data_IF_069859311907
#
_entry.id   IF_069859311907
#
_cell.length_a   1.000
_cell.length_b   1.000
_cell.length_c   1.000
_cell.angle_alpha   90.00
_cell.angle_beta   90.00
_cell.angle_gamma   90.00
#
_symmetry.space_group_name_H-M   'P 1'
#
loop_
_entity.id
_entity.type
_entity.pdbx_description
1 polymer ?
#
# COMPACT_ATOMS: atom_id res chain seq x y z
N UNK A 1 26.25 22.94 8.40
CA UNK A 1 25.65 21.58 8.92
C UNK A 1 24.72 21.30 10.12
N UNK A 2 23.65 21.02 9.11
CA UNK A 2 22.40 20.71 10.00
C UNK A 2 22.47 19.74 11.20
N UNK A 3 23.10 19.33 12.12
CA UNK A 3 22.61 18.98 13.24
C UNK A 3 21.43 17.67 12.78
N UNK A 4 21.34 16.40 12.35
CA UNK A 4 20.34 15.83 12.59
C UNK A 4 19.54 15.19 14.22
N UNK A 5 18.40 16.26 14.62
CA UNK A 5 18.33 15.53 15.73
C UNK A 5 17.93 14.16 15.59
N UNK A 6 18.50 13.60 16.27
CA UNK A 6 17.89 11.86 16.43
C UNK A 6 16.57 11.93 17.54
N UNK A 7 15.66 11.88 17.50
CA UNK A 7 14.49 11.81 18.60
C UNK A 7 15.22 10.45 19.54
N UNK A 8 14.20 11.19 20.93
CA UNK A 8 15.09 10.03 21.81
C UNK A 8 14.16 8.66 21.62
N UNK A 9 15.14 7.90 22.67
CA UNK A 9 14.60 6.32 22.47
C UNK A 9 13.73 5.87 22.82
N UNK A 10 12.86 5.11 21.65
CA UNK A 10 12.07 4.06 22.37
C UNK A 10 12.29 2.83 23.09
N UNK A 11 11.29 2.66 24.01
CA UNK A 11 11.77 1.49 25.05
C UNK A 11 12.36 0.11 24.53
N UNK A 12 13.34 -0.60 25.27
CA UNK A 12 14.00 -1.78 24.48
C UNK A 12 13.12 -2.67 24.53
N UNK A 13 12.77 -3.15 22.80
CA UNK A 13 11.57 -4.38 22.55
C UNK A 13 12.44 -5.17 22.78
N UNK A 14 12.27 -6.39 23.89
CA UNK A 14 12.76 -7.46 23.48
C UNK A 14 13.10 -8.38 22.37
N UNK A 15 14.29 -8.27 21.48
CA UNK A 15 14.66 -8.91 20.19
C UNK A 15 13.89 -10.24 20.32
N UNK A 16 12.98 -11.02 20.80
CA UNK A 16 11.93 -12.20 20.90
C UNK A 16 10.52 -12.04 20.09
N UNK A 17 9.93 -10.14 20.29
CA UNK A 17 8.67 -10.20 20.09
C UNK A 17 8.74 -10.30 18.24
N UNK A 18 7.82 -11.18 17.76
CA UNK A 18 6.97 -11.65 16.79
C UNK A 18 5.64 -10.69 16.04
N UNK A 19 5.45 -9.95 17.19
CA UNK A 19 3.92 -9.30 16.69
C UNK A 19 3.54 -8.64 15.36
N UNK A 20 4.85 -8.44 14.69
CA UNK A 20 4.70 -7.57 13.94
C UNK A 20 5.35 -8.50 12.04
N UNK A 21 5.27 -9.82 12.65
CA UNK A 21 6.06 -10.66 11.47
C UNK A 21 4.75 -11.34 11.01
N UNK A 22 4.42 -12.03 10.02
CA UNK A 22 3.25 -13.13 9.16
C UNK A 22 3.13 -13.83 10.55
N UNK A 23 1.66 -14.17 10.11
CA UNK A 23 1.04 -14.76 11.51
C UNK A 23 1.79 -16.25 11.26
N UNK A 24 2.07 -17.06 10.12
CA UNK A 24 2.58 -18.43 10.03
C UNK A 24 4.23 -18.28 10.84
N UNK A 25 4.93 -17.08 11.19
CA UNK A 25 6.41 -17.15 11.54
C UNK A 25 6.92 -17.96 12.54
N UNK A 26 6.85 -18.64 12.55
CA UNK A 26 7.92 -19.91 13.65
C UNK A 26 9.33 -20.05 13.64
N UNK A 27 9.96 -19.97 14.77
CA UNK A 27 11.19 -20.14 15.24
C UNK A 27 11.52 -21.64 15.06
N UNK A 28 13.06 -21.56 14.65
CA UNK A 28 13.39 -22.93 14.50
C UNK A 28 14.71 -22.86 15.69
N UNK A 29 15.92 -23.70 15.82
CA UNK A 29 17.02 -23.58 16.41
C UNK A 29 18.18 -22.81 15.62
N UNK A 30 18.86 -22.65 16.70
CA UNK A 30 20.41 -21.57 16.42
C UNK A 30 19.73 -19.98 15.98
N UNK A 31 18.31 -20.07 16.14
CA UNK A 31 18.18 -18.27 15.68
C UNK A 31 17.50 -18.15 14.49
N UNK A 32 17.04 -19.23 13.78
CA UNK A 32 16.77 -19.29 12.68
C UNK A 32 14.85 -19.15 12.57
N UNK A 33 14.32 -18.27 11.84
CA UNK A 33 12.80 -18.37 11.40
C UNK A 33 12.32 -19.13 10.14
N UNK A 34 11.76 -19.32 10.23
CA UNK A 34 10.93 -19.80 8.96
C UNK A 34 9.19 -18.74 8.83
N UNK A 35 8.65 -18.66 8.04
CA UNK A 35 7.42 -18.20 7.38
C UNK A 35 6.76 -19.35 6.18
N UNK A 36 6.01 -19.37 6.47
CA UNK A 36 4.70 -20.26 6.18
C UNK A 36 5.50 -21.63 5.53
N UNK A 37 6.18 -22.00 6.72
CA UNK A 37 7.13 -23.38 7.01
C UNK A 37 7.71 -23.49 6.17
N UNK A 38 8.64 -22.36 5.74
CA UNK A 38 9.61 -22.26 4.99
C UNK A 38 11.00 -21.81 5.81
N UNK A 39 11.95 -22.08 6.18
CA UNK A 39 13.29 -21.41 6.21
C UNK A 39 13.68 -19.97 6.01
N UNK A 40 13.84 -19.03 6.57
CA UNK A 40 14.54 -17.60 5.71
C UNK A 40 15.80 -18.13 5.03
N UNK A 41 16.38 -18.58 5.85
CA UNK A 41 17.77 -18.77 5.74
C UNK A 41 18.09 -19.90 4.10
N UNK A 42 16.80 -21.04 4.22
CA UNK A 42 16.80 -21.19 2.70
C UNK A 42 16.34 -20.50 1.29
N UNK A 43 15.75 -19.51 1.84
CA UNK A 43 15.37 -18.99 0.81
C UNK A 43 16.20 -17.73 0.50
N UNK A 44 16.89 -17.08 1.57
CA UNK A 44 18.36 -16.62 0.97
C UNK A 44 19.66 -17.54 -0.03
N UNK A 45 19.38 -18.77 0.55
CA UNK A 45 20.41 -19.52 -0.64
C UNK A 45 20.16 -19.80 -1.68
N UNK A 46 18.57 -20.23 -2.02
CA UNK A 46 18.18 -20.44 -3.32
C UNK A 46 17.99 -19.09 -4.16
N UNK A 47 17.24 -18.38 -3.57
CA UNK A 47 17.04 -17.20 -4.35
C UNK A 47 17.88 -15.87 -4.52
N UNK A 48 18.85 -16.11 -3.48
CA UNK A 48 19.80 -14.87 -3.30
C UNK A 48 19.40 -13.87 -2.33
N UNK A 49 20.04 -12.61 -2.34
CA UNK A 49 19.41 -11.68 -1.18
C UNK A 49 20.10 -9.97 -1.97
N UNK A 50 19.57 -9.61 -1.83
CA UNK A 50 18.47 -9.01 -1.06
C UNK A 50 17.27 -9.51 -1.98
N UNK A 51 16.05 -10.55 -0.98
CA UNK A 51 14.71 -10.91 -1.53
C UNK A 51 13.81 -10.35 -0.80
N UNK A 52 12.37 -10.14 -1.49
CA UNK A 52 11.06 -10.27 -0.95
C UNK A 52 10.51 -11.72 -0.74
N UNK A 53 9.97 -12.11 0.69
CA UNK A 53 9.48 -13.07 1.08
C UNK A 53 8.36 -12.98 1.27
N UNK A 54 6.93 -13.07 0.75
CA UNK A 54 5.73 -12.97 0.77
C UNK A 54 4.99 -14.31 1.11
N UNK A 55 4.18 -14.02 2.16
CA UNK A 55 3.21 -15.27 2.90
C UNK A 55 1.98 -15.33 2.16
N UNK A 56 1.42 -16.31 1.04
CA UNK A 56 0.35 -16.64 0.76
C UNK A 56 -0.83 -16.51 1.20
N UNK A 57 -0.73 -17.46 2.72
CA UNK A 57 -1.72 -17.34 3.72
C UNK A 57 -2.00 -16.64 4.41
N UNK A 58 -1.04 -15.29 4.70
CA UNK A 58 -1.38 -14.43 4.97
C UNK A 58 -2.15 -13.21 4.54
N UNK A 59 -1.45 -13.14 3.59
CA UNK A 59 -2.20 -12.06 2.47
C UNK A 59 -3.78 -12.64 1.98
N UNK A 60 -4.24 -14.34 1.72
CA UNK A 60 -5.67 -14.96 1.76
C UNK A 60 -6.22 -14.57 2.82
N UNK A 61 -5.76 -14.91 4.16
CA UNK A 61 -6.65 -14.45 5.10
C UNK A 61 -6.61 -13.14 5.24
N UNK A 62 -6.05 -11.96 5.16
CA UNK A 62 -6.42 -10.52 5.37
C UNK A 62 -7.19 -9.97 4.66
N UNK A 63 -7.45 -10.87 2.95
CA UNK A 63 -8.46 -10.99 2.64
C UNK A 63 -9.85 -10.97 3.13
N UNK A 64 -9.96 -12.22 3.46
CA UNK A 64 -11.03 -12.60 4.06
C UNK A 64 -11.39 -11.83 5.42
N UNK A 65 -10.08 -11.59 6.13
CA UNK A 65 -10.65 -10.53 7.31
C UNK A 65 -11.27 -9.20 7.17
N UNK A 66 -11.15 -8.62 6.19
CA UNK A 66 -11.66 -7.38 5.14
C UNK A 66 -13.05 -7.29 4.70
N UNK A 67 -13.36 -8.97 3.71
CA UNK A 67 -14.70 -9.47 3.47
C UNK A 67 -15.32 -9.74 4.77
N UNK A 68 -15.06 -10.10 5.69
CA UNK A 68 -15.78 -10.46 7.23
C UNK A 68 -16.64 -9.55 7.88
N UNK A 69 -15.29 -8.40 7.72
CA UNK A 69 -15.59 -7.37 8.53
C UNK A 69 -16.68 -6.30 7.79
N UNK A 70 -16.52 -6.47 6.76
CA UNK A 70 -17.27 -5.50 5.91
C UNK A 70 -18.36 -6.72 4.48
N UNK A 71 -19.25 -7.32 5.12
CA UNK A 71 -19.83 -8.38 4.30
C UNK A 71 -20.71 -7.40 3.40
N UNK A 72 -21.31 -6.30 3.85
CA UNK A 72 -22.17 -5.43 2.40
C UNK A 72 -21.77 -4.65 1.95
N UNK A 73 -20.41 -4.43 1.88
CA UNK A 73 -19.77 -3.17 0.93
C UNK A 73 -18.62 -4.05 -0.15
N UNK A 74 -18.25 -3.49 -0.95
CA UNK A 74 -17.21 -3.94 -1.59
C UNK A 74 -15.69 -3.47 -1.35
N UNK A 75 -14.93 -4.62 -0.92
CA UNK A 75 -13.46 -4.25 -0.84
C UNK A 75 -12.63 -4.39 -1.90
N UNK A 76 -12.28 -3.78 -2.39
CA UNK A 76 -10.84 -3.09 -3.90
C UNK A 76 -9.65 -3.44 -3.11
N UNK A 77 -8.79 -4.32 -3.49
CA UNK A 77 -7.21 -4.61 -2.72
C UNK A 77 -6.65 -3.37 -3.56
N UNK A 78 -6.10 -1.92 -3.52
CA UNK A 78 -5.52 -1.18 -3.70
C UNK A 78 -4.00 -1.69 -4.00
N UNK A 79 -3.91 -1.91 -5.44
CA UNK A 79 -2.84 -2.63 -6.26
C UNK A 79 -1.57 -1.66 -6.65
N UNK A 80 -1.28 -0.21 -6.04
CA UNK A 80 -0.23 0.43 -5.70
C UNK A 80 0.70 -0.44 -4.88
N UNK A 81 0.01 -0.94 -3.60
CA UNK A 81 1.00 -1.16 -2.41
C UNK A 81 2.04 -2.62 -2.81
N UNK A 82 1.35 -3.38 -4.18
CA UNK A 82 2.03 -4.31 -4.94
C UNK A 82 1.64 -4.57 -5.41
N UNK A 83 1.47 -5.07 -6.95
CA UNK A 83 0.69 -6.23 -8.01
C UNK A 83 1.76 -6.93 -8.83
N UNK A 84 1.15 -8.09 -8.93
CA UNK A 84 2.02 -9.14 -9.57
C UNK A 84 0.73 -10.23 -10.09
N UNK A 85 0.65 -10.98 -10.62
CA UNK A 85 0.15 -12.45 -11.52
C UNK A 85 -0.40 -12.74 -10.63
N UNK A 86 0.36 -13.44 -9.39
CA UNK A 86 -0.24 -14.14 -7.95
C UNK A 86 -1.08 -13.52 -7.09
N UNK A 87 -0.76 -12.10 -7.34
CA UNK A 87 -1.62 -11.70 -6.47
C UNK A 87 -2.88 -10.95 -6.88
N UNK A 88 -2.97 -10.72 -8.15
CA UNK A 88 -4.16 -10.58 -8.44
C UNK A 88 -5.14 -11.69 -8.63
N UNK A 89 -4.57 -13.17 -9.35
CA UNK A 89 -5.20 -13.96 -8.49
C UNK A 89 -5.76 -14.22 -7.42
N UNK A 90 -5.01 -14.07 -6.21
CA UNK A 90 -4.94 -14.06 -4.44
C UNK A 90 -5.64 -13.69 -4.39
N UNK A 91 -6.10 -11.90 -4.90
CA UNK A 91 -7.09 -11.08 -4.59
C UNK A 91 -8.55 -11.58 -5.07
N UNK A 92 -8.60 -11.82 -6.37
CA UNK A 92 -9.16 -12.37 -6.90
C UNK A 92 -10.46 -13.60 -6.32
N UNK A 93 -9.59 -14.92 -5.94
CA UNK A 93 -10.23 -15.57 -5.42
C UNK A 93 -10.76 -15.45 -4.40
N UNK A 94 -10.17 -14.43 -3.40
CA UNK A 94 -10.86 -14.37 -1.99
C UNK A 94 -11.83 -13.27 -2.50
N UNK A 95 -12.08 -12.86 -3.51
CA UNK A 95 -13.76 -12.50 -4.07
C UNK A 95 -13.74 -10.99 -3.66
N UNK A 96 -12.45 -10.13 -3.80
CA UNK A 96 -12.37 -8.58 -3.57
C UNK A 96 -12.07 -8.17 -4.75
N UNK A 97 -12.70 -6.94 -5.13
CA UNK A 97 -12.02 -6.32 -6.27
C UNK A 97 -10.91 -5.35 -6.61
N UNK A 98 -10.51 -4.57 -6.99
CA UNK A 98 -9.19 -4.38 -7.61
C UNK A 98 -9.55 -2.71 -7.79
N UNK A 99 -8.54 -1.39 -7.06
CA UNK A 99 -7.97 -0.04 -7.19
C UNK A 99 -6.97 -0.53 -8.42
N UNK A 100 -6.55 0.40 -9.42
CA UNK A 100 -5.19 0.45 -10.22
C UNK A 100 -5.19 1.66 -10.23
N UNK A 101 -4.21 2.38 -10.75
CA UNK A 101 -3.72 3.66 -10.58
C UNK A 101 -3.46 3.96 -12.15
N UNK A 102 -2.69 3.20 -13.31
CA UNK A 102 -2.36 2.81 -14.29
C UNK A 102 -3.16 1.79 -15.47
N UNK A 103 -2.84 2.15 -16.46
CA UNK A 103 -3.36 1.27 -17.61
C UNK A 103 -1.95 -0.16 -17.52
N UNK A 104 -0.20 0.47 -17.12
CA UNK A 104 -0.03 -0.87 -16.76
C UNK A 104 -0.21 -1.87 -15.43
N UNK A 105 -0.99 -1.50 -14.48
CA UNK A 105 -1.53 -1.99 -13.38
C UNK A 105 -2.66 -2.79 -13.83
N UNK A 106 -3.83 -2.68 -14.89
CA UNK A 106 -4.50 -2.67 -15.42
C UNK A 106 -4.67 -4.12 -16.56
N UNK A 107 -3.68 -3.71 -17.24
CA UNK A 107 -3.17 -4.71 -18.18
C UNK A 107 -2.39 -5.68 -17.67
N UNK A 108 -2.03 -5.87 -16.81
CA UNK A 108 -1.44 -6.55 -15.79
C UNK A 108 -2.42 -7.68 -15.21
N UNK A 109 -3.27 -7.22 -14.68
CA UNK A 109 -4.30 -7.32 -13.74
C UNK A 109 -5.40 -8.25 -14.82
N UNK A 110 -5.70 -7.41 -15.54
CA UNK A 110 -6.46 -8.10 -16.83
C UNK A 110 -5.90 -9.44 -17.57
N UNK A 111 -4.85 -9.37 -18.19
CA UNK A 111 -3.64 -10.51 -18.54
C UNK A 111 -3.85 -11.57 -17.32
N UNK A 112 -3.57 -11.15 -16.24
CA UNK A 112 -3.73 -12.46 -15.14
C UNK A 112 -5.39 -12.97 -14.77
N UNK A 113 -6.12 -12.22 -15.56
CA UNK A 113 -7.47 -12.99 -15.62
C UNK A 113 -8.63 -12.69 -14.65
N UNK A 114 -8.10 -10.96 -14.17
CA UNK A 114 -8.92 -10.53 -13.22
C UNK A 114 -9.77 -10.02 -14.28
N UNK A 115 -11.31 -10.10 -13.57
CA UNK A 115 -12.84 -9.38 -14.17
C UNK A 115 -12.14 -7.77 -14.17
N UNK A 116 -12.24 -7.31 -15.46
CA UNK A 116 -11.91 -5.61 -15.26
C UNK A 116 -13.28 -5.05 -14.82
N UNK A 117 -14.45 -5.60 -15.00
CA UNK A 117 -15.76 -5.09 -14.37
C UNK A 117 -15.79 -4.54 -12.86
N UNK A 118 -14.94 -5.45 -12.27
CA UNK A 118 -14.61 -5.79 -10.72
C UNK A 118 -13.34 -4.43 -10.53
N UNK A 119 -12.60 -4.07 -11.49
CA UNK A 119 -11.43 -2.93 -11.41
C UNK A 119 -12.00 -1.73 -11.29
N UNK A 120 -11.69 -0.74 -10.32
CA UNK A 120 -12.32 0.96 -10.26
C UNK A 120 -10.77 1.66 -10.53
N UNK A 121 -10.42 2.20 -12.00
CA UNK A 121 -9.74 2.92 -12.44
C UNK A 121 -9.31 4.52 -11.47
N UNK A 122 -8.25 4.63 -10.95
CA UNK A 122 -7.98 5.87 -9.73
C UNK A 122 -7.20 6.61 -10.80
N UNK A 123 -6.49 7.52 -9.90
CA UNK A 123 -5.26 8.76 -10.52
C UNK A 123 -5.59 9.90 -10.69
N UNK A 124 -4.41 10.82 -10.03
CA UNK A 124 -4.53 11.83 -10.06
C UNK A 124 -4.61 13.12 -11.47
N UNK A 125 -4.41 12.52 -12.28
CA UNK A 125 -3.58 12.66 -13.79
C UNK A 125 -3.74 11.38 -14.92
N UNK A 126 -4.58 11.19 -15.25
CA UNK A 126 -4.91 9.71 -16.20
C UNK A 126 -4.68 10.47 -16.81
N UNK A 127 -3.79 9.59 -18.00
CA UNK A 127 -3.26 10.09 -19.56
C UNK A 127 -4.27 9.30 -20.40
N UNK A 128 -4.35 9.97 -21.69
CA UNK A 128 -5.24 9.60 -22.97
C UNK A 128 -4.80 8.18 -22.74
N UNK A 129 -3.95 7.33 -22.67
CA UNK A 129 -3.80 5.84 -22.88
C UNK A 129 -4.54 5.58 -21.60
N UNK A 130 -3.99 5.55 -20.49
CA UNK A 130 -5.10 5.21 -19.39
C UNK A 130 -6.00 5.25 -19.43
N UNK A 131 -7.42 6.18 -19.87
CA UNK A 131 -8.51 6.45 -20.21
C UNK A 131 -8.92 4.80 -21.29
N UNK A 132 -7.87 5.22 -22.35
CA UNK A 132 -8.02 4.57 -23.60
C UNK A 132 -8.26 2.72 -23.11
N UNK A 133 -7.06 2.53 -22.20
CA UNK A 133 -7.33 1.41 -21.43
C UNK A 133 -8.09 0.61 -20.79
N UNK A 134 -8.57 1.63 -20.07
CA UNK A 134 -9.99 1.67 -18.96
C UNK A 134 -11.16 1.54 -19.81
N UNK A 135 -11.27 1.81 -20.91
CA UNK A 135 -12.76 2.03 -22.05
C UNK A 135 -12.26 0.61 -22.81
N UNK A 136 -11.26 0.05 -23.14
CA UNK A 136 -11.01 -0.93 -24.49
C UNK A 136 -11.51 -2.34 -23.23
N UNK A 137 -10.65 -2.26 -22.24
CA UNK A 137 -10.57 -3.44 -21.43
C UNK A 137 -12.13 -3.58 -20.27
N UNK A 138 -12.60 -2.34 -20.53
CA UNK A 138 -13.98 -2.35 -19.72
C UNK A 138 -14.43 -2.73 -18.43
N UNK A 139 -13.17 -1.38 -18.04
CA UNK A 139 -13.26 -1.53 -15.78
C UNK A 139 -14.66 -1.39 -15.47
N UNK A 140 -15.33 -1.60 -14.76
CA UNK A 140 -16.47 -1.50 -14.02
C UNK A 140 -16.43 0.07 -13.85
N UNK A 141 -15.43 1.09 -13.12
CA UNK A 141 -16.02 2.55 -12.42
C UNK A 141 -14.20 3.25 -12.97
N UNK A 142 -14.54 4.53 -13.07
CA UNK A 142 -13.61 5.52 -13.47
C UNK A 142 -13.83 6.38 -12.16
N UNK A 143 -12.62 6.73 -11.15
CA UNK A 143 -12.51 7.56 -9.95
C UNK A 143 -12.20 8.99 -10.87
N UNK A 144 -13.20 10.13 -11.07
CA UNK A 144 -12.46 11.23 -11.62
C UNK A 144 -12.13 12.32 -10.45
N UNK A 145 -10.65 13.14 -10.91
CA UNK A 145 -10.34 13.36 -9.67
C UNK A 145 -10.29 14.94 -10.69
N UNK A 146 -10.30 15.64 -11.54
CA UNK A 146 -10.37 16.65 -12.19
C UNK A 146 -11.46 17.09 -12.94
N UNK A 147 -12.10 18.37 -12.96
CA UNK A 147 -12.66 19.52 -14.08
C UNK A 147 -12.58 18.75 -15.40
N UNK A 148 -11.22 18.77 -15.63
CA UNK A 148 -10.49 18.97 -16.67
C UNK A 148 -10.83 17.39 -18.15
N UNK A 149 -10.23 16.31 -16.44
CA UNK A 149 -10.64 14.84 -17.01
C UNK A 149 -12.17 14.40 -17.42
N UNK A 150 -13.76 15.23 -16.84
CA UNK A 150 -14.94 15.21 -17.47
C UNK A 150 -15.18 14.93 -18.79
N UNK A 151 -14.22 16.35 -19.12
CA UNK A 151 -14.63 16.13 -20.45
C UNK A 151 -13.75 15.56 -21.56
N UNK A 152 -12.54 14.93 -20.73
CA UNK A 152 -11.84 14.33 -21.98
C UNK A 152 -12.35 12.67 -21.87
N UNK A 153 -12.89 12.64 -20.64
CA UNK A 153 -13.46 10.74 -20.25
C UNK A 153 -15.23 11.13 -21.37
N UNK A 154 -15.83 11.67 -21.21
CA UNK A 154 -17.24 12.18 -22.09
C UNK A 154 -16.76 11.74 -23.74
N UNK A 155 -15.39 12.69 -24.09
CA UNK A 155 -15.30 12.28 -25.56
C UNK A 155 -14.58 11.03 -25.81
N UNK A 156 -13.73 10.34 -24.60
CA UNK A 156 -13.37 9.02 -25.21
C UNK A 156 -14.55 8.10 -25.20
N UNK A 157 -15.28 8.44 -24.17
CA UNK A 157 -16.42 7.15 -24.22
C UNK A 157 -17.45 7.54 -25.59
N UNK A 158 -17.75 8.52 -26.11
CA UNK A 158 -18.36 9.24 -27.37
C UNK A 158 -19.93 8.99 -27.36
N UNK A 159 -20.44 9.06 -28.02
CA UNK A 159 -22.00 9.16 -28.35
C UNK A 159 -22.50 7.77 -28.17
N UNK A 160 -23.17 7.57 -27.85
CA UNK A 160 -24.35 6.54 -27.39
C UNK A 160 -23.07 5.26 -26.60
N UNK A 161 -22.18 5.87 -26.01
CA UNK A 161 -21.05 4.90 -24.88
C UNK A 161 -21.67 4.86 -23.25
N UNK A 162 -21.19 4.74 -22.37
CA UNK A 162 -21.85 4.63 -21.32
C UNK A 162 -20.59 4.24 -20.46
N UNK A 163 -19.98 4.64 -19.34
CA UNK A 163 -19.27 4.54 -18.10
C UNK A 163 -19.90 5.02 -16.71
N UNK A 164 -19.53 4.25 -15.88
CA UNK A 164 -19.56 4.27 -14.47
C UNK A 164 -18.92 5.04 -14.09
N UNK A 165 -18.94 6.19 -13.13
CA UNK A 165 -18.12 7.33 -12.75
C UNK A 165 -18.35 7.52 -11.29
N UNK A 166 -17.01 7.75 -10.49
CA UNK A 166 -17.41 8.48 -8.77
C UNK A 166 -16.62 9.23 -9.44
N UNK A 167 -16.60 10.52 -8.01
CA UNK A 167 -16.22 11.71 -8.02
C UNK A 167 -15.34 11.73 -6.84
N UNK A 168 -14.25 11.92 -6.89
CA UNK A 168 -13.08 11.75 -5.90
C UNK A 168 -13.00 13.30 -5.12
N UNK A 169 -13.49 13.38 -4.04
CA UNK A 169 -14.06 14.62 -2.85
C UNK A 169 -13.04 14.69 -1.68
N UNK A 170 -12.32 15.60 -1.71
CA UNK A 170 -11.38 16.02 -0.62
C UNK A 170 -12.93 16.59 0.49
N UNK A 171 -12.86 16.00 1.84
CA UNK A 171 -13.55 16.21 3.05
C UNK A 171 -12.81 17.24 3.81
N UNK A 172 -11.77 18.22 3.97
CA UNK A 172 -11.04 18.67 4.14
C UNK A 172 -10.95 18.16 5.78
N UNK A 173 -10.05 17.00 6.15
CA UNK A 173 -9.86 16.20 7.07
C UNK A 173 -8.50 15.69 6.80
N UNK A 174 -7.92 16.43 8.28
CA UNK A 174 -6.36 15.91 8.32
C UNK A 174 -6.32 14.40 8.75
N UNK A 175 -5.63 13.85 8.80
CA UNK A 175 -5.13 12.33 9.20
C UNK A 175 -3.92 11.70 8.33
N UNK A 176 -3.46 10.62 9.46
CA UNK A 176 -2.30 10.34 8.53
C UNK A 176 -0.86 10.79 9.98
N UNK A 177 0.54 9.18 9.87
CA UNK A 177 1.44 10.36 10.46
C UNK A 177 2.22 11.30 9.80
N UNK A 178 2.32 11.44 8.30
CA UNK A 178 3.52 12.23 7.43
C UNK A 178 2.83 13.22 6.46
N UNK A 179 2.92 13.82 6.80
CA UNK A 179 2.99 15.07 5.40
C UNK A 179 2.78 15.01 4.49
N UNK A 180 3.68 13.93 3.79
CA UNK A 180 4.01 13.65 2.17
C UNK A 180 2.67 12.62 2.13
N UNK A 181 2.50 12.09 3.06
CA UNK A 181 1.09 11.08 2.67
C UNK A 181 -0.52 11.46 3.28
N UNK A 182 -0.64 12.74 3.24
CA UNK A 182 -1.65 13.28 4.04
C UNK A 182 -2.36 13.23 2.50
N UNK A 183 -3.97 12.87 2.19
CA UNK A 183 -4.40 13.65 0.58
C UNK A 183 -5.66 13.76 1.17
N UNK A 184 -6.73 14.46 2.56
CA UNK A 184 -7.46 14.41 2.92
C UNK A 184 -7.85 16.06 2.91
N UNK A 185 -7.21 17.29 2.83
CA UNK A 185 -6.69 18.25 2.88
C UNK A 185 -6.64 18.95 1.82
N UNK A 186 -7.47 20.06 1.47
CA UNK A 186 -7.38 21.38 0.49
C UNK A 186 -6.27 21.71 -0.22
N UNK A 187 -4.63 21.57 0.81
CA UNK A 187 -3.77 21.58 -0.30
C UNK A 187 -2.60 20.63 -1.17
N UNK A 188 -3.50 19.82 -1.05
CA UNK A 188 -3.65 18.86 -2.02
C UNK A 188 -4.10 18.10 -3.20
N UNK A 189 -2.80 17.65 -4.12
CA UNK A 189 -2.90 17.55 -6.14
C UNK A 189 -4.27 16.73 -6.08
N UNK A 190 -5.09 16.24 -5.42
CA UNK A 190 -6.25 14.94 -5.38
C UNK A 190 -7.26 15.49 -5.19
N UNK A 191 -8.53 15.18 -6.18
CA UNK A 191 -9.53 15.14 -5.63
C UNK A 191 -10.00 16.77 -5.79
N UNK A 192 -11.27 17.01 -5.19
CA UNK A 192 -12.24 18.51 -5.76
C UNK A 192 -12.35 18.86 -4.27
N UNK A 193 -12.11 20.28 -3.74
CA UNK A 193 -12.70 20.45 -2.19
C UNK A 193 -14.24 20.10 -2.41
N UNK A 194 -14.74 19.76 -0.96
CA UNK A 194 -16.02 20.21 -0.76
C UNK A 194 -16.38 21.39 -0.13
N UNK A 195 -15.04 22.38 0.47
CA UNK A 195 -15.49 23.81 1.03
C UNK A 195 -15.74 25.10 0.19
N UNK A 196 -14.88 24.38 -1.04
CA UNK A 196 -14.81 25.57 -1.90
C UNK A 196 -15.84 25.74 -3.13
N UNK A 197 -16.50 24.71 -3.10
CA UNK A 197 -17.64 24.67 -4.46
C UNK A 197 -17.32 23.62 -5.57
N UNK A 198 -15.93 23.33 -5.88
CA UNK A 198 -15.34 22.84 -6.70
C UNK A 198 -15.84 21.57 -6.73
N UNK A 199 -16.05 20.63 -5.74
CA UNK A 199 -16.80 19.56 -6.03
C UNK A 199 -18.49 19.79 -6.86
N UNK A 200 -19.35 20.63 -6.47
CA UNK A 200 -21.16 20.89 -6.64
C UNK A 200 -20.93 20.85 -8.06
N UNK A 201 -19.59 22.03 -8.65
CA UNK A 201 -19.20 22.22 -10.21
C UNK A 201 -19.47 20.90 -11.15
N UNK A 202 -18.67 20.13 -9.98
CA UNK A 202 -17.58 19.09 -11.24
C UNK A 202 -19.08 18.16 -11.24
N UNK A 203 -19.66 17.49 -10.14
CA UNK A 203 -20.68 17.42 -9.72
C UNK A 203 -22.12 17.18 -10.90
N UNK A 204 -21.96 18.61 -11.30
CA UNK A 204 -23.42 19.28 -12.08
C UNK A 204 -22.71 19.28 -13.39
N UNK A 205 -21.49 19.03 -13.87
CA UNK A 205 -20.78 18.98 -15.18
C UNK A 205 -21.06 17.76 -15.68
N UNK A 206 -20.45 16.46 -14.48
CA UNK A 206 -20.83 15.13 -14.79
C UNK A 206 -22.28 14.61 -15.00
N UNK A 207 -23.26 15.50 -14.02
CA UNK A 207 -24.34 14.72 -14.89
C UNK A 207 -25.49 15.93 -15.91
N UNK A 208 -24.39 16.50 -16.50
CA UNK A 208 -24.26 17.35 -18.15
C UNK A 208 -23.85 16.50 -18.77
N UNK A 209 -23.31 14.92 -18.89
CA UNK A 209 -22.57 14.28 -20.00
C UNK A 209 -23.72 12.86 -19.77
N UNK A 210 -24.38 12.33 -20.66
CA UNK A 210 -25.11 11.87 -21.06
C UNK A 210 -24.13 10.49 -21.17
N UNK A 211 -23.15 10.37 -21.63
CA UNK A 211 -21.98 9.31 -21.37
C UNK A 211 -21.49 9.04 -20.15
N UNK A 212 -21.90 9.28 -19.19
CA UNK A 212 -21.16 9.22 -17.70
C UNK A 212 -22.20 9.36 -16.72
N UNK A 213 -22.76 8.03 -15.88
CA UNK A 213 -23.17 7.61 -15.14
C UNK A 213 -22.53 8.04 -13.56
N UNK A 214 -22.88 9.03 -12.98
CA UNK A 214 -22.37 9.14 -11.70
C UNK A 214 -23.02 8.19 -10.58
N UNK A 215 -21.92 7.20 -10.40
CA UNK A 215 -22.71 6.19 -9.48
C UNK A 215 -22.30 6.65 -7.80
N UNK A 216 -21.42 6.81 -7.55
CA UNK A 216 -20.67 7.60 -6.25
C UNK A 216 -19.63 8.61 -5.96
N UNK A 217 -19.82 8.49 -4.73
CA UNK A 217 -18.52 9.60 -4.50
C UNK A 217 -17.07 8.86 -3.37
N UNK A 218 -16.23 9.37 -4.05
CA UNK A 218 -14.56 8.53 -3.40
C UNK A 218 -14.61 9.50 -2.35
N UNK A 219 -13.69 9.40 -1.38
CA UNK A 219 -12.53 9.89 -0.90
C UNK A 219 -11.54 8.86 -0.23
N UNK A 220 -10.18 9.43 0.09
CA UNK A 220 -9.16 8.96 0.64
C UNK A 220 -8.20 10.18 1.60
N UNK A 221 -8.32 9.80 2.30
CA UNK A 221 -7.93 10.60 3.65
C UNK A 221 -6.52 10.68 4.15
N UNK A 222 -5.97 9.66 3.71
CA UNK A 222 -4.17 9.65 3.62
C UNK A 222 -3.94 8.20 3.90
N UNK A 223 -2.43 8.17 4.31
CA UNK A 223 -1.77 6.58 4.87
C UNK A 223 -1.45 6.74 6.20
N UNK A 224 -1.47 5.23 6.80
CA UNK A 224 -0.96 4.74 8.17
C UNK A 224 -2.31 5.33 9.07
N UNK A 225 -3.57 5.80 9.00
CA UNK A 225 -4.18 5.94 9.85
C UNK A 225 -4.66 5.08 11.33
N UNK A 226 -4.17 4.99 12.24
CA UNK A 226 -4.57 3.81 12.99
C UNK A 226 -5.43 3.98 13.99
N UNK A 227 -6.33 5.21 13.80
CA UNK A 227 -7.43 5.52 14.50
C UNK A 227 -8.78 5.46 13.75
N UNK A 228 -9.79 5.58 14.31
CA UNK A 228 -11.44 5.32 13.63
C UNK A 228 -12.25 6.60 12.92
N UNK A 229 -11.73 7.22 14.30
CA UNK A 229 -12.50 8.95 14.45
C UNK A 229 -12.24 9.57 12.91
N UNK A 230 -11.20 10.01 12.31
CA UNK A 230 -11.28 10.32 11.27
C UNK A 230 -11.99 9.83 9.95
N UNK A 231 -12.43 8.74 9.88
CA UNK A 231 -12.96 8.30 8.62
C UNK A 231 -14.79 8.17 9.12
N UNK A 232 -15.26 8.38 10.02
CA UNK A 232 -16.40 8.37 10.79
C UNK A 232 -16.49 10.16 10.50
N UNK A 233 -15.85 10.98 10.90
CA UNK A 233 -15.98 12.30 10.31
C UNK A 233 -16.14 12.69 8.89
N UNK A 234 -15.70 11.80 7.84
CA UNK A 234 -15.20 11.87 6.37
C UNK A 234 -16.58 11.56 5.78
N UNK A 235 -17.34 10.25 6.83
CA UNK A 235 -18.99 9.58 6.30
C UNK A 235 -19.61 10.39 6.21
N UNK A 236 -19.97 11.32 7.42
CA UNK A 236 -21.05 12.37 8.02
C UNK A 236 -20.70 13.72 6.18
N UNK A 237 -19.26 13.84 6.23
CA UNK A 237 -19.36 14.85 5.38
C UNK A 237 -19.31 14.75 3.77
N UNK A 238 -19.07 13.11 3.66
CA UNK A 238 -19.48 12.77 2.42
C UNK A 238 -21.02 12.38 2.15
N UNK A 239 -21.91 12.07 3.31
CA UNK A 239 -23.40 12.01 3.27
C UNK A 239 -24.00 13.00 3.25
N UNK A 240 -23.22 14.27 3.88
CA UNK A 240 -23.88 15.45 3.72
C UNK A 240 -23.81 16.08 2.40
N UNK A 241 -23.07 15.96 1.58
CA UNK A 241 -22.99 15.98 -0.25
C UNK A 241 -23.76 15.28 -0.81
N UNK A 242 -23.76 13.73 -0.65
CA UNK A 242 -24.98 12.97 -1.17
C UNK A 242 -26.48 13.97 -0.75
N UNK A 243 -26.81 13.93 -0.13
CA UNK A 243 -27.97 14.93 0.22
C UNK A 243 -28.00 15.91 -0.46
N UNK A 244 -26.93 16.84 -0.43
CA UNK A 244 -27.01 18.37 -1.12
C UNK A 244 -26.94 18.09 -3.01
N UNK A 245 -26.62 16.80 -3.20
CA UNK A 245 -26.79 16.13 -4.68
C UNK A 245 -28.05 15.91 -4.59
N UNK A 246 -29.10 14.52 -4.00
CA UNK A 246 -30.38 14.70 -3.91
C UNK A 246 -31.76 15.98 -3.54
N UNK A 247 -30.63 17.31 -3.28
CA UNK A 247 -31.70 17.84 -2.80
C UNK A 247 -31.50 19.22 -4.37
N UNK A 248 -30.27 18.69 -5.11
CA UNK A 248 -30.46 20.30 -6.39
C UNK A 248 -30.40 19.59 -7.54
N UNK A 249 -30.10 18.22 -7.27
CA UNK A 249 -30.13 17.58 -9.05
C UNK A 249 -31.21 16.31 -8.94
N UNK A 250 -31.99 16.05 -7.83
CA UNK A 250 -32.84 14.77 -7.76
C UNK A 250 -32.03 13.20 -8.08
N UNK A 251 -31.14 13.35 -7.91
CA UNK A 251 -29.98 12.42 -8.08
C UNK A 251 -29.70 11.57 -6.49
N UNK A 252 -30.11 10.25 -6.42
CA UNK A 252 -29.45 9.59 -5.49
C UNK A 252 -28.35 8.45 -5.59
N UNK A 253 -27.49 8.72 -5.12
CA UNK A 253 -26.07 7.87 -5.66
C UNK A 253 -26.00 6.79 -4.62
N UNK A 254 -25.75 5.61 -5.43
CA UNK A 254 -25.92 4.37 -4.39
C UNK A 254 -24.91 3.48 -4.19
N UNK A 255 -23.39 4.37 -3.76
CA UNK A 255 -22.46 3.93 -3.67
C UNK A 255 -21.63 5.21 -3.05
N UNK A 256 -20.64 4.81 -1.92
CA UNK A 256 -20.04 5.83 -1.44
C UNK A 256 -18.33 5.08 -0.96
N UNK A 257 -17.32 5.36 -1.80
CA UNK A 257 -15.95 5.23 -1.72
C UNK A 257 -15.33 5.99 -0.41
N UNK A 258 -14.93 4.81 0.80
CA UNK A 258 -13.93 5.89 1.68
C UNK A 258 -12.42 5.73 1.75
N UNK A 259 -11.98 4.73 0.54
CA UNK A 259 -10.51 4.60 -0.09
C UNK A 259 -10.26 3.85 0.98
N UNK A 260 -8.83 3.83 1.47
CA UNK A 260 -7.65 3.28 2.40
C UNK A 260 -7.25 3.70 3.05
N UNK A 261 -6.05 3.76 3.42
CA UNK A 261 -5.07 4.37 4.45
C UNK A 261 -4.88 3.86 5.68
N UNK A 262 -5.63 2.45 5.79
CA UNK A 262 -5.56 1.72 7.21
C UNK A 262 -3.82 1.10 7.80
N UNK A 263 -3.77 1.67 9.12
CA UNK A 263 -2.26 1.77 9.83
C UNK A 263 -2.43 0.19 10.11
N UNK A 264 -0.52 -0.34 9.88
CA UNK A 264 -0.26 -1.21 10.09
C UNK A 264 1.17 -0.86 11.60
N UNK A 265 1.03 -1.66 12.16
CA UNK A 265 2.57 -1.84 13.02
C UNK A 265 3.95 -2.10 12.28
N UNK A 266 4.41 -1.34 12.41
CA UNK A 266 5.72 -1.64 11.47
C UNK A 266 6.78 -1.97 12.63
N UNK A 267 6.69 -1.92 14.22
CA UNK A 267 7.64 -2.22 15.59
C UNK A 267 7.02 -3.13 16.29
N UNK A 268 7.29 -3.54 17.24
CA UNK A 268 6.30 -4.06 18.42
C UNK A 268 6.26 -3.05 19.25
N UNK A 269 4.65 -3.16 19.46
CA UNK A 269 4.34 -2.21 20.48
C UNK A 269 4.07 -0.74 19.46
N UNK A 270 3.66 -0.61 18.26
CA UNK A 270 3.05 0.17 17.54
C UNK A 270 2.02 -0.17 17.16
N UNK A 271 0.67 0.96 17.49
CA UNK A 271 -0.56 0.75 16.67
C UNK A 271 -0.55 0.04 15.93
N UNK A 272 -1.44 -0.84 15.30
CA UNK A 272 -2.40 -1.04 13.99
C UNK A 272 -3.74 -0.42 14.13
N UNK A 273 -4.74 -0.06 12.90
CA UNK A 273 -5.90 -0.01 12.57
C UNK A 273 -6.80 -1.17 13.54
N UNK A 274 -7.60 -1.18 14.17
CA UNK A 274 -8.45 -1.97 14.28
C UNK A 274 -9.94 -2.25 13.22
N UNK A 275 -9.47 -3.25 12.64
CA UNK A 275 -10.41 -3.11 11.16
C UNK A 275 -11.69 -3.51 11.33
N UNK A 276 -11.72 -4.53 12.76
CA UNK A 276 -13.48 -4.93 12.79
C UNK A 276 -13.93 -4.02 13.57
N UNK A 277 -13.61 -3.02 14.46
CA UNK A 277 -14.00 -1.67 14.95
C UNK A 277 -14.44 -0.56 13.89
N UNK A 278 -13.55 -0.80 13.01
CA UNK A 278 -13.15 0.12 11.99
C UNK A 278 -14.78 -0.21 11.04
N UNK A 279 -15.32 -1.39 11.19
CA UNK A 279 -16.10 -1.78 9.89
C UNK A 279 -17.31 -1.21 10.88
N UNK A 280 -17.42 -2.13 11.75
CA UNK A 280 -18.95 -1.81 13.03
C UNK A 280 -18.96 -0.21 12.77
N UNK A 281 -18.23 0.77 13.54
CA UNK A 281 -18.27 1.73 13.31
C UNK A 281 -18.89 3.18 12.22
N UNK A 282 -17.95 2.30 11.17
CA UNK A 282 -18.29 2.81 9.82
C UNK A 282 -19.73 3.05 9.35
N UNK A 283 -20.37 1.50 9.36
CA UNK A 283 -21.55 1.26 9.09
C UNK A 283 -22.47 2.02 10.40
N UNK A 284 -22.11 2.16 11.31
CA UNK A 284 -23.14 2.40 12.82
C UNK A 284 -23.40 3.84 12.06
N UNK A 285 -21.89 5.16 11.84
CA UNK A 285 -22.04 6.07 11.39
C UNK A 285 -22.70 6.26 10.41
N UNK A 286 -22.56 5.58 9.01
CA UNK A 286 -23.67 5.75 7.64
C UNK A 286 -25.03 5.69 7.83
N UNK A 287 -25.15 4.58 8.72
CA UNK A 287 -26.58 4.40 8.51
C UNK A 287 -27.35 5.59 9.67
N UNK A 288 -27.01 6.53 10.11
CA UNK A 288 -27.06 7.06 11.06
C UNK A 288 -27.19 8.89 10.57
N UNK A 289 -26.22 8.58 9.80
CA UNK A 289 -25.91 9.82 8.94
C UNK A 289 -26.50 9.86 7.64
N UNK A 290 -27.12 8.32 7.06
CA UNK A 290 -28.49 8.48 6.03
C UNK A 290 -29.41 8.90 6.57
N UNK A 291 -29.93 8.24 7.97
CA UNK A 291 -30.96 8.55 8.49
C UNK A 291 -31.64 10.21 8.50
N UNK A 292 -30.51 10.57 9.14
CA UNK A 292 -30.56 12.34 9.92
C UNK A 292 -30.66 13.12 8.11
N UNK A 293 -30.29 12.40 7.15
CA UNK A 293 -30.36 13.02 5.99
C UNK A 293 -31.48 12.76 5.18
N UNK A 294 -32.13 11.76 5.15
CA UNK A 294 -33.39 11.08 4.51
C UNK A 294 -33.14 10.31 3.47
N UNK A 295 -31.65 9.86 3.55
CA UNK A 295 -31.40 8.57 2.04
C UNK A 295 -31.38 7.83 2.31
N UNK A 296 -31.48 6.74 0.98
CA UNK A 296 -31.56 5.45 1.56
C UNK A 296 -29.93 5.68 1.59
N UNK A 297 -29.17 4.47 2.66
CA UNK A 297 -28.13 3.85 2.88
C UNK A 297 -27.23 3.36 1.19
N UNK A 298 -26.21 4.21 1.19
CA UNK A 298 -25.43 3.51 -0.10
C UNK A 298 -24.29 1.90 0.12
N UNK A 299 -24.53 1.64 -0.78
CA UNK A 299 -23.49 0.57 -0.74
C UNK A 299 -22.04 1.58 -0.40
N UNK A 300 -21.48 1.16 0.83
CA UNK A 300 -20.21 1.25 0.78
C UNK A 300 -18.74 0.17 0.42
N UNK A 301 -17.48 1.18 -0.12
CA UNK A 301 -16.51 0.68 -0.74
C UNK A 301 -15.36 1.38 0.37
N UNK A 302 -14.55 0.02 0.44
CA UNK A 302 -12.85 0.20 1.24
C UNK A 302 -11.89 -0.57 0.37
N UNK A 303 -10.94 0.30 0.35
CA UNK A 303 -9.60 0.33 -0.59
C UNK A 303 -8.27 -0.16 0.14
N UNK A 304 -8.25 -1.25 0.92
CA UNK A 304 -6.82 -1.75 1.83
C UNK A 304 -6.15 -1.89 0.67
N UNK A 305 -4.77 -1.64 0.77
CA UNK A 305 -3.77 -2.10 -0.05
C UNK A 305 -2.56 -2.54 1.27
N UNK A 306 -1.58 -1.56 1.46
CA UNK A 306 -0.96 -1.73 3.09
C UNK A 306 -1.43 -2.62 3.42
N UNK A 307 -2.35 -2.92 4.57
CA UNK A 307 -3.13 -3.68 5.37
C UNK A 307 -3.13 -5.10 5.15
N UNK A 308 -3.31 -5.22 3.72
CA UNK A 308 -3.18 -6.71 3.01
C UNK A 308 -1.87 -7.11 3.16
N UNK A 309 -1.53 -7.15 2.25
CA UNK A 309 0.23 -7.26 1.77
C UNK A 309 1.07 -6.65 2.69
N UNK A 310 1.54 -5.42 3.65
CA UNK A 310 1.96 -4.71 4.28
C UNK A 310 2.83 -5.98 5.24
N UNK A 311 2.40 -6.72 6.03
CA UNK A 311 2.48 -7.50 7.29
C UNK A 311 2.68 -8.83 6.74
N UNK A 312 2.21 -9.10 5.29
CA UNK A 312 2.35 -10.57 4.69
C UNK A 312 4.17 -10.80 4.19
N UNK A 313 5.23 -9.52 3.98
CA UNK A 313 5.98 -9.61 3.73
C UNK A 313 7.23 -9.25 4.42
N UNK A 314 8.44 -9.82 4.34
CA UNK A 314 9.53 -9.95 5.14
C UNK A 314 10.48 -9.95 4.02
N UNK A 315 11.59 -8.89 4.14
CA UNK A 315 12.49 -8.55 3.31
C UNK A 315 13.63 -9.12 3.96
N UNK A 316 14.80 -10.14 2.76
CA UNK A 316 16.01 -10.21 3.30
C UNK A 316 17.41 -9.81 2.43
N UNK A 317 18.29 -9.78 3.47
CA UNK A 317 19.39 -8.27 3.41
C UNK A 317 20.48 -9.68 3.86
N UNK A 318 21.72 -9.83 3.21
CA UNK A 318 23.21 -10.14 3.88
C UNK A 318 23.70 -8.92 4.27
N UNK A 319 24.59 -8.60 5.23
CA UNK A 319 25.67 -8.02 5.21
C UNK A 319 26.90 -8.13 4.95
N UNK A 320 27.04 -6.93 4.51
CA UNK A 320 28.87 -7.34 3.24
C UNK A 320 29.51 -6.76 4.39
N UNK A 321 29.13 -5.82 4.95
CA UNK A 321 30.38 -4.60 5.58
C UNK A 321 29.88 -4.25 7.22
N UNK A 322 30.72 -4.63 8.13
CA UNK A 322 30.82 -3.60 9.35
C UNK A 322 31.64 -2.73 10.03
N UNK A 323 31.52 -1.65 10.28
CA UNK A 323 32.07 -0.30 10.32
C UNK A 323 31.95 0.25 11.84
N UNK A 324 32.94 0.13 13.07
CA UNK A 324 32.81 0.96 14.25
C UNK A 324 33.12 2.27 13.71
N UNK A 325 32.49 3.22 14.51
CA UNK A 325 32.89 4.78 14.18
C UNK A 325 32.67 5.83 15.39
N UNK A 326 33.60 5.28 16.30
CA UNK A 326 33.09 5.94 18.09
C UNK A 326 32.41 4.95 18.26
N UNK A 327 31.20 5.35 19.06
CA UNK A 327 29.98 4.45 19.54
C UNK A 327 29.02 3.95 18.45
N UNK A 328 29.34 4.51 17.24
CA UNK A 328 28.53 3.71 16.07
C UNK A 328 28.98 2.69 15.53
N UNK A 329 28.07 1.77 15.40
CA UNK A 329 27.89 0.64 14.41
C UNK A 329 27.31 0.92 13.23
N UNK A 330 28.01 1.04 11.85
CA UNK A 330 27.25 0.79 10.89
C UNK A 330 27.16 -0.81 10.03
N UNK A 331 25.63 -1.19 9.94
CA UNK A 331 25.84 -2.47 9.09
C UNK A 331 24.95 -2.51 7.76
N UNK A 332 26.02 -2.50 6.66
CA UNK A 332 26.16 -2.11 5.35
C UNK A 332 26.09 -3.68 4.91
N UNK A 333 24.19 -3.67 3.91
CA UNK A 333 23.89 -4.82 3.48
C UNK A 333 23.86 -4.60 1.85
N UNK A 334 23.01 -5.91 1.02
CA UNK A 334 23.56 -5.83 -0.06
C UNK A 334 22.64 -5.30 -0.79
N UNK A 335 21.20 -4.90 -0.12
CA UNK A 335 20.23 -3.47 -0.74
C UNK A 335 20.15 -2.37 -0.22
N UNK A 336 19.44 -1.52 0.13
CA UNK A 336 19.44 -0.47 0.31
C UNK A 336 18.01 0.42 0.31
N UNK A 337 17.94 1.88 -0.76
CA UNK A 337 16.86 2.93 -0.92
C UNK A 337 16.49 2.20 -2.49
N UNK A 338 17.12 1.44 -3.14
CA UNK A 338 16.87 1.24 -4.83
C UNK A 338 15.83 -0.09 -4.50
N UNK A 339 15.82 -0.50 -3.19
CA UNK A 339 14.81 -1.64 -2.81
C UNK A 339 13.83 -1.18 -1.88
N UNK A 340 13.92 -0.30 -1.06
CA UNK A 340 13.66 0.01 0.30
C UNK A 340 13.55 1.41 0.33
N UNK A 341 13.14 2.30 -0.37
CA UNK A 341 13.14 3.75 -0.64
C UNK A 341 12.70 4.63 0.47
N UNK A 342 11.47 3.72 1.65
CA UNK A 342 10.48 3.92 2.55
C UNK A 342 11.25 5.04 3.61
N UNK A 343 12.33 4.83 4.11
CA UNK A 343 12.94 5.11 5.33
C UNK A 343 13.45 6.25 4.38
N UNK A 344 14.37 7.10 3.15
CA UNK A 344 14.62 7.71 2.93
C UNK A 344 13.55 8.53 2.84
N UNK A 345 12.13 8.29 2.48
CA UNK A 345 11.42 8.94 1.91
C UNK A 345 10.44 9.69 2.88
N UNK A 346 9.84 8.78 3.44
CA UNK A 346 8.76 8.87 4.75
C UNK A 346 9.31 8.79 6.13
N UNK A 347 10.70 8.21 6.15
CA UNK A 347 11.32 8.14 7.65
C UNK A 347 10.89 7.10 8.68
N UNK A 348 9.93 6.01 7.50
CA UNK A 348 9.45 5.19 8.55
C UNK A 348 10.67 3.97 8.71
N UNK A 349 10.15 3.33 9.98
CA UNK A 349 11.13 2.87 10.65
C UNK A 349 11.06 1.50 11.01
N UNK A 350 12.17 0.27 10.82
CA UNK A 350 11.99 -0.95 10.47
C UNK A 350 12.51 -1.51 12.42
N UNK A 351 12.13 -2.73 12.71
CA UNK A 351 12.83 -3.54 13.11
C UNK A 351 13.07 -4.83 12.53
N UNK A 352 14.83 -4.43 11.80
CA UNK A 352 15.68 -5.97 11.41
C UNK A 352 15.71 -6.38 12.35
N UNK A 353 16.30 -8.04 12.40
CA UNK A 353 16.28 -8.86 13.26
C UNK A 353 17.45 -9.82 12.17
N UNK A 354 18.66 -9.99 13.35
CA UNK A 354 19.81 -11.27 12.93
C UNK A 354 18.78 -12.37 12.61
N UNK A 355 18.71 -13.49 11.84
CA UNK A 355 18.69 -14.96 11.75
C UNK A 355 19.80 -16.05 10.52
N UNK A 356 19.33 -17.04 11.40
CA UNK A 356 20.54 -18.23 10.66
C UNK A 356 21.33 -18.47 11.68
N UNK A 357 21.44 -17.68 13.24
CA UNK A 357 22.70 -17.89 13.60
C UNK A 357 22.09 -17.23 15.25
N UNK A 358 22.71 -18.11 16.19
CA UNK A 358 22.25 -17.79 17.38
C UNK A 358 23.79 -16.40 17.50
N UNK A 359 23.01 -14.86 18.45
CA UNK A 359 24.05 -13.98 18.69
C UNK A 359 24.56 -14.30 19.86
N UNK A 360 25.39 -14.53 20.25
CA UNK A 360 26.49 -14.72 21.42
C UNK A 360 26.88 -13.27 22.10
N UNK A 361 27.16 -12.45 21.41
CA UNK A 361 27.20 -10.83 22.26
C UNK A 361 25.93 -10.11 22.72
N UNK A 362 26.07 -9.71 24.01
CA UNK A 362 24.76 -8.33 24.16
C UNK A 362 24.60 -7.13 22.85
N UNK A 363 23.26 -6.60 22.60
CA UNK A 363 23.36 -5.90 21.78
C UNK A 363 23.89 -4.26 22.04
N UNK A 364 23.71 -3.75 20.52
CA UNK A 364 24.94 -2.59 20.26
C UNK A 364 23.73 -2.03 19.54
N UNK A 365 23.80 -0.13 19.97
CA UNK A 365 23.05 0.21 19.05
C UNK A 365 23.56 -0.02 17.52
N UNK A 366 22.64 0.24 16.48
CA UNK A 366 23.24 0.36 15.01
C UNK A 366 22.50 1.09 14.05
N UNK A 367 23.16 1.26 13.23
CA UNK A 367 22.53 2.01 11.60
C UNK A 367 22.83 1.08 10.61
N UNK A 368 21.41 0.09 9.77
CA UNK A 368 21.64 -0.84 9.04
C UNK A 368 21.42 0.14 8.11
N UNK A 369 22.61 0.02 7.18
CA UNK A 369 22.99 0.95 5.63
C UNK A 369 23.01 0.33 4.71
N UNK A 370 22.17 0.43 3.32
CA UNK A 370 22.36 -0.01 1.85
C UNK A 370 23.96 0.30 1.50
N UNK A 371 24.08 -0.58 0.32
CA UNK A 371 25.34 -0.29 -0.57
C UNK A 371 25.46 0.88 -1.95
N UNK A 372 24.18 1.83 -1.98
CA UNK A 372 24.08 2.74 -2.61
C UNK A 372 25.61 4.01 -1.90
N UNK A 373 26.04 4.79 -2.97
CA UNK A 373 26.93 5.82 -3.05
C UNK A 373 26.02 7.01 -2.84
N UNK A 374 25.18 7.20 -1.92
CA UNK A 374 24.57 8.45 -1.07
C UNK A 374 24.42 8.20 0.54
N UNK A 375 24.64 9.14 0.80
CA UNK A 375 24.85 9.29 2.58
C UNK A 375 23.12 8.96 3.07
N UNK A 376 21.93 9.71 2.29
CA UNK A 376 20.90 8.81 2.38
C UNK A 376 20.41 7.50 2.49
N UNK A 377 20.90 6.60 2.01
CA UNK A 377 20.76 5.03 2.04
C UNK A 377 20.60 4.42 3.80
N UNK A 378 20.24 4.93 4.19
CA UNK A 378 19.97 4.36 5.38
C UNK A 378 18.66 3.51 5.73
N UNK A 379 18.50 2.17 5.98
CA UNK A 379 17.29 1.59 5.39
C UNK A 379 16.62 1.02 7.61
N UNK A 380 17.81 1.28 8.53
CA UNK A 380 16.99 1.29 9.95
C UNK A 380 18.19 2.36 10.71
N UNK A 381 17.63 3.21 11.10
CA UNK A 381 19.08 3.90 12.30
C UNK A 381 18.07 3.48 13.51
N UNK A 382 19.41 3.32 14.25
CA UNK A 382 18.93 3.45 16.13
C UNK A 382 18.39 2.07 16.16
N UNK A 383 18.75 1.12 15.58
CA UNK A 383 18.22 -0.15 16.09
C UNK A 383 18.95 -0.88 16.88
N UNK A 384 18.77 -1.82 17.52
CA UNK A 384 19.41 -3.00 18.36
C UNK A 384 19.98 -3.96 17.49
N UNK A 385 21.61 -4.29 17.23
CA UNK A 385 21.43 -5.49 16.91
C UNK A 385 22.94 -6.66 17.32
N UNK A 386 22.77 -7.65 17.11
CA UNK A 386 23.79 -8.18 18.04
C UNK A 386 25.13 -7.93 17.88
N UNK A 387 26.17 -7.06 18.85
CA UNK A 387 27.87 -6.82 19.13
C UNK A 387 28.60 -7.95 18.42
N UNK A 388 27.89 -8.60 18.09
CA UNK A 388 28.64 -9.75 17.21
C UNK A 388 28.31 -9.84 15.83
N UNK A 389 27.77 -9.13 15.22
CA UNK A 389 27.22 -9.20 13.76
C UNK A 389 28.18 -9.17 12.97
N UNK A 390 28.34 -9.48 11.75
CA UNK A 390 29.73 -9.85 11.01
C UNK A 390 29.00 -9.81 9.16
N UNK A 391 30.21 -9.29 8.53
CA UNK A 391 29.93 -9.67 7.00
C UNK A 391 29.18 -11.34 6.08
N UNK A 392 28.45 -12.06 6.07
CA UNK A 392 28.06 -12.95 5.72
C UNK A 392 26.31 -13.12 6.58
N UNK A 393 26.07 -12.29 7.55
CA UNK A 393 25.28 -12.62 8.25
C UNK A 393 23.91 -12.29 7.71
N UNK A 394 22.82 -12.55 7.62
CA UNK A 394 21.26 -12.61 7.26
C UNK A 394 20.61 -11.23 8.32
N UNK A 395 20.24 -10.10 7.60
CA UNK A 395 19.37 -9.70 8.60
C UNK A 395 17.82 -9.90 7.91
N UNK A 396 16.79 -10.15 8.43
CA UNK A 396 15.14 -10.05 8.05
C UNK A 396 14.89 -8.91 8.65
N UNK A 397 13.71 -8.00 7.72
CA UNK A 397 13.13 -6.91 8.22
C UNK A 397 11.54 -7.07 8.07
N UNK A 398 10.66 -7.34 8.53
CA UNK A 398 9.54 -7.66 9.07
C UNK A 398 8.04 -6.21 8.05
N UNK A 399 7.36 -6.47 7.72
CA UNK A 399 6.20 -5.50 7.10
C UNK A 399 6.61 -5.17 5.86
N UNK A 400 7.60 -5.81 5.55
CA UNK A 400 8.22 -5.83 4.05
C UNK A 400 7.20 -5.85 2.52
N UNK A 401 5.83 -6.15 2.66
CA UNK A 401 5.16 -6.91 1.84
C UNK A 401 4.75 -5.53 0.80
N UNK A 402 4.34 -4.10 1.15
CA UNK A 402 4.05 -2.75 0.35
C UNK A 402 4.74 -1.67 0.68
N UNK A 403 4.80 -1.09 -0.82
CA UNK A 403 5.37 -0.59 -0.95
C UNK A 403 6.93 -0.41 -1.42
N UNK A 404 7.22 -1.28 -1.22
CA UNK A 404 9.05 -1.67 -1.29
C UNK A 404 9.02 -2.28 -3.05
N UNK A 405 8.63 -3.51 -3.29
CA UNK A 405 9.65 -3.12 -4.94
C UNK A 405 8.09 -2.65 -6.21
N UNK A 406 7.05 -2.18 -5.44
CA UNK A 406 6.25 -1.62 -6.45
C UNK A 406 7.19 0.39 -6.72
N UNK A 407 7.69 0.56 -5.57
CA UNK A 407 8.81 1.48 -5.83
C UNK A 407 10.35 1.56 -5.79
N UNK A 408 10.59 0.17 -5.83
CA UNK A 408 11.92 0.07 -6.11
C UNK A 408 12.45 0.79 -7.56
N UNK A 409 13.71 0.99 -7.58
CA UNK A 409 14.70 1.62 -8.59
C UNK A 409 15.56 0.88 -9.23
N UNK A 410 16.44 0.99 -10.58
CA UNK A 410 17.55 0.63 -10.73
C UNK A 410 18.55 1.68 -10.47
N UNK A 411 18.98 1.92 -9.23
CA UNK A 411 19.68 3.07 -8.81
C UNK A 411 20.66 2.17 -8.50
N UNK A 412 22.27 3.53 -8.93
CA UNK A 412 23.41 2.46 -9.51
C UNK A 412 23.39 1.51 -10.37
N UNK A 413 22.59 0.99 -11.03
CA UNK A 413 22.09 -0.25 -11.72
C UNK A 413 22.27 -1.12 -10.87
N UNK A 414 21.58 -1.89 -9.81
CA UNK A 414 21.21 -2.49 -8.77
C UNK A 414 20.22 -3.05 -9.59
N UNK A 415 20.25 -4.58 -10.02
CA UNK A 415 18.76 -5.13 -9.95
C UNK A 415 18.16 -5.17 -8.99
N UNK A 416 16.61 -4.97 -9.25
CA UNK A 416 15.45 -4.77 -8.18
C UNK A 416 15.46 -6.66 -7.62
N UNK A 417 15.26 -6.67 -6.34
CA UNK A 417 15.16 -7.71 -5.78
C UNK A 417 13.80 -9.01 -6.53
N UNK A 418 14.15 -10.44 -6.24
CA UNK A 418 12.85 -11.38 -6.63
C UNK A 418 11.82 -11.08 -5.57
N UNK A 419 10.44 -11.53 -5.67
CA UNK A 419 9.55 -11.95 -4.82
C UNK A 419 9.50 -13.50 -4.99
N UNK A 420 9.39 -14.34 -3.43
CA UNK A 420 9.24 -15.68 -3.47
C UNK A 420 8.00 -15.58 -2.42
N UNK A 421 6.76 -16.28 -2.81
CA UNK A 421 5.96 -16.54 -2.37
C UNK A 421 6.39 -17.88 -1.27
N UNK A 422 5.77 -17.98 0.09
CA UNK A 422 5.48 -19.11 0.56
C UNK A 422 4.94 -19.45 0.89
N UNK A 423 4.24 -20.80 1.05
CA UNK A 423 3.10 -21.61 1.45
C UNK A 423 2.88 -22.94 2.01
N UNK A 424 2.49 -23.36 2.99
CA UNK A 424 2.67 -25.15 3.18
C UNK A 424 4.08 -25.51 3.11
N UNK A 425 5.17 -24.89 3.51
CA UNK A 425 6.53 -25.67 3.30
C UNK A 425 7.04 -25.49 2.05
N UNK A 426 6.39 -24.93 0.75
CA UNK A 426 6.89 -24.81 -0.68
C UNK A 426 7.57 -23.16 -0.72
N UNK A 427 8.22 -23.00 -1.39
CA UNK A 427 8.45 -21.74 -2.10
C UNK A 427 8.67 -21.71 -3.88
N UNK A 428 8.25 -20.13 -4.01
CA UNK A 428 8.07 -20.32 -5.78
C UNK A 428 8.58 -18.89 -5.86
N UNK A 429 8.89 -18.91 -6.86
CA UNK A 429 9.46 -17.60 -7.84
C UNK A 429 8.30 -17.04 -8.22
N UNK A 430 7.42 -15.27 -7.73
CA UNK A 430 6.44 -14.55 -8.18
C UNK A 430 7.10 -13.75 -9.31
N UNK A 431 8.16 -12.97 -8.82
CA UNK A 431 8.96 -12.32 -9.44
C UNK A 431 10.39 -12.61 -9.72
N UNK A 432 10.76 -12.62 -10.92
CA UNK A 432 12.10 -12.92 -11.00
C UNK A 432 12.99 -11.32 -10.78
N UNK A 433 14.57 -11.77 -10.03
CA UNK A 433 15.71 -10.60 -10.03
C UNK A 433 15.69 -10.40 -11.34
N UNK A 434 15.67 -8.70 -11.21
CA UNK A 434 16.19 -8.02 -12.15
C UNK A 434 17.84 -8.45 -12.89
N UNK A 435 18.03 -8.74 -13.78
CA UNK A 435 19.03 -9.16 -14.73
C UNK A 435 20.02 -8.06 -15.46
N UNK A 436 21.42 -7.59 -15.40
CA UNK A 436 22.11 -6.76 -16.13
C UNK A 436 21.00 -6.75 -17.97
N UNK A 437 20.63 -7.81 -18.53
CA UNK A 437 20.21 -7.78 -19.74
C UNK A 437 18.71 -7.15 -19.42
N UNK A 438 18.65 -6.88 -18.33
CA UNK A 438 17.17 -6.01 -18.18
C UNK A 438 17.38 -4.35 -18.21
N UNK A 439 18.57 -4.18 -17.89
CA UNK A 439 18.96 -2.77 -18.45
C UNK A 439 19.47 -2.53 -19.48
N UNK A 440 20.63 -3.63 -20.22
CA UNK A 440 20.77 -3.52 -21.21
C UNK A 440 19.68 -3.11 -22.46
N UNK A 441 19.03 -4.01 -22.38
CA UNK A 441 17.24 -4.18 -23.19
C UNK A 441 17.23 -2.41 -23.59
N UNK A 442 16.94 -1.33 -22.39
CA UNK A 442 16.68 -0.42 -22.51
C UNK A 442 17.03 0.66 -23.10
N UNK A 443 19.04 0.25 -23.42
CA UNK A 443 19.79 1.02 -23.96
C UNK A 443 19.63 1.02 -25.45
N UNK A 444 19.47 1.64 -26.13
CA UNK A 444 19.39 1.40 -27.83
C UNK A 444 20.28 2.64 -28.59
N UNK A 445 21.15 3.03 -27.59
CA UNK A 445 21.91 4.27 -28.34
C UNK A 445 23.65 3.60 -28.81
N UNK A 446 23.37 2.90 -29.28
CA UNK A 446 24.31 1.67 -30.47
C UNK A 446 24.34 0.74 -31.08
#
# INVERSE_FOLDING_TARGET
MTTMNLPAAAPAHTTDDLSVWPASTSRLGHGGLAVGAVALTEIAERFGTPAYVLDEGEVRERCRTYRSAFPEAEVLYAAKAFLCRAIAHWVRDEGLGLDVCSAGELELAVTAGFPAERIVLHGNAKSPHDIEAALRLGVGRIVIDSPSEIARLAAAVGPGGHQKVMLRVVPGISAGGHDKIRTGTDDQKFGLSLTDGHAQHAIARILGQPQLELTGLHCHLGSQITTVKPYLSAVRRMVGLMARIRDTHGVVLPELDMGGGHGVAYRPGEDALDITALARRMRTELVESCAAASLTVPRLLVEPGRAVVGPAGVALYRVLAVKRTGDNLFVAVDGGMSDNPRPALYGVRYAPRLIGRAATAEPRRATVVGRHCEAGDVLAAAVDLPGDIHPGDLLAVPVAGAYQLSMASGYNMVGRPPVVAVADGHARLLVRRESLDDFRSRDVGL
#
